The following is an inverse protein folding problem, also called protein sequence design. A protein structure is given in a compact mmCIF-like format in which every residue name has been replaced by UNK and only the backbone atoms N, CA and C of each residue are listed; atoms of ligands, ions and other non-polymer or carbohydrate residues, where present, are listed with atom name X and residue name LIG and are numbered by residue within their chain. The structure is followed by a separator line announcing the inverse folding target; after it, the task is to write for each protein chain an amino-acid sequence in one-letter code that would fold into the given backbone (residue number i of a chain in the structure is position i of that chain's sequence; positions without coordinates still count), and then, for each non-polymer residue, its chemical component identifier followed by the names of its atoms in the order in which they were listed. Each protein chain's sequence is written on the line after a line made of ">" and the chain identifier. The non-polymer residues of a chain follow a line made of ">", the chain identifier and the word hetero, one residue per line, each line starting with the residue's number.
data_IF_274756240663
#
_entry.id   IF_274756240663
#
_cell.length_a   1.000
_cell.length_b   1.000
_cell.length_c   1.000
_cell.angle_alpha   90.00
_cell.angle_beta   90.00
_cell.angle_gamma   90.00
#
_symmetry.space_group_name_H-M   'P 1'
#
loop_
_entity.id
_entity.type
_entity.pdbx_description
1 polymer ?
#
# COMPACT_ATOMS: atom_id res chain seq x y z
N UNK A 1 -58.17 -1.44 9.21
CA UNK A 1 -57.37 -0.83 9.44
C UNK A 1 -55.86 -0.79 10.78
N UNK A 2 -54.80 -1.74 10.97
CA UNK A 2 -54.20 -1.95 12.17
C UNK A 2 -52.73 -1.62 11.20
N UNK A 3 -52.38 -0.70 11.84
CA UNK A 3 -50.77 0.09 11.37
C UNK A 3 -49.85 -0.57 12.16
N UNK A 4 -49.02 -1.47 11.73
CA UNK A 4 -47.76 -2.65 12.00
C UNK A 4 -46.59 -1.85 11.95
N UNK A 5 -46.25 -0.79 13.14
CA UNK A 5 -45.35 -0.37 13.49
C UNK A 5 -43.98 -1.29 13.20
N UNK A 6 -43.14 -0.99 12.61
CA UNK A 6 -41.86 -1.34 12.39
C UNK A 6 -40.89 -1.14 13.26
N UNK A 7 -40.17 -1.56 14.04
CA UNK A 7 -38.95 -1.79 15.54
C UNK A 7 -37.80 -1.34 15.05
N UNK A 8 -37.00 -0.69 15.17
CA UNK A 8 -35.38 -0.65 14.80
C UNK A 8 -34.96 -1.57 15.55
N UNK A 9 -34.32 -2.75 14.71
CA UNK A 9 -33.11 -3.08 15.67
C UNK A 9 -33.10 -4.76 15.15
N UNK A 10 -34.28 -5.75 14.63
CA UNK A 10 -34.06 -6.55 14.08
C UNK A 10 -33.33 -7.24 13.34
N UNK A 11 -32.17 -7.05 13.27
CA UNK A 11 -31.42 -7.83 11.90
C UNK A 11 -30.35 -8.89 12.09
N UNK A 12 -30.83 -9.73 11.74
CA UNK A 12 -30.15 -11.19 11.79
C UNK A 12 -28.52 -11.29 11.80
N UNK A 13 -28.33 -11.79 13.09
CA UNK A 13 -26.73 -11.85 13.27
C UNK A 13 -25.68 -12.66 12.79
N UNK A 14 -26.63 -13.31 11.16
CA UNK A 14 -26.26 -14.41 10.17
C UNK A 14 -25.49 -14.37 9.24
N UNK A 15 -25.41 -12.26 9.04
CA UNK A 15 -25.16 -12.27 7.45
C UNK A 15 -23.50 -11.38 7.41
N UNK A 16 -22.87 -11.30 9.08
CA UNK A 16 -21.63 -10.22 9.20
C UNK A 16 -20.31 -11.30 9.08
N UNK A 17 -20.32 -12.46 8.95
CA UNK A 17 -19.02 -13.35 8.43
C UNK A 17 -18.61 -13.37 7.04
N UNK A 18 -19.29 -13.44 6.00
CA UNK A 18 -18.56 -13.38 4.92
C UNK A 18 -18.07 -12.06 4.32
N UNK A 19 -18.40 -10.91 4.67
CA UNK A 19 -17.41 -9.72 4.68
C UNK A 19 -16.24 -9.34 5.19
N UNK A 20 -16.02 -10.05 6.28
CA UNK A 20 -14.77 -10.15 6.84
C UNK A 20 -13.46 -11.09 6.24
N UNK A 21 -14.00 -11.99 5.35
CA UNK A 21 -12.67 -12.90 4.90
C UNK A 21 -12.67 -12.47 3.49
N UNK A 22 -12.94 -11.09 3.06
CA UNK A 22 -12.79 -10.84 1.70
C UNK A 22 -11.74 -9.46 1.76
N UNK A 23 -11.79 -8.67 2.83
CA UNK A 23 -11.25 -8.07 3.74
C UNK A 23 -9.08 -8.64 4.22
N UNK A 24 -9.68 -9.82 4.82
CA UNK A 24 -8.44 -10.33 4.86
C UNK A 24 -7.96 -10.62 4.10
N UNK A 25 -8.13 -10.99 3.06
CA UNK A 25 -7.84 -11.53 1.88
C UNK A 25 -6.26 -10.33 1.01
N UNK A 26 -6.71 -9.04 1.58
CA UNK A 26 -5.52 -8.24 0.85
C UNK A 26 -4.40 -7.99 1.93
N UNK A 27 -4.65 -8.72 3.35
CA UNK A 27 -3.60 -9.13 4.13
C UNK A 27 -2.40 -9.58 3.99
N UNK A 28 -1.30 -9.76 3.09
CA UNK A 28 0.05 -9.83 3.37
C UNK A 28 0.75 -10.25 1.82
N UNK A 29 0.55 -9.00 1.28
CA UNK A 29 1.72 -9.30 0.36
C UNK A 29 2.31 -7.74 0.45
N UNK A 30 3.00 -8.33 1.30
CA UNK A 30 3.84 -6.26 1.82
C UNK A 30 5.09 -6.53 1.06
N UNK A 31 5.42 -5.44 -0.03
CA UNK A 31 6.74 -5.30 -0.68
C UNK A 31 7.87 -4.99 0.66
N UNK A 32 8.82 -5.95 0.58
CA UNK A 32 10.59 -5.97 1.21
C UNK A 32 10.99 -5.21 0.45
N UNK A 33 10.80 -5.37 -1.08
CA UNK A 33 12.55 -5.13 -1.56
C UNK A 33 12.37 -4.98 -3.31
N UNK A 34 12.63 -4.60 -3.87
CA UNK A 34 12.96 -4.17 -5.34
C UNK A 34 14.25 -4.66 -6.00
N UNK A 35 13.72 -5.50 -6.98
CA UNK A 35 15.09 -6.58 -7.21
C UNK A 35 15.39 -5.52 -8.82
N UNK A 36 16.46 -5.06 -9.54
CA UNK A 36 17.04 -4.34 -10.76
C UNK A 36 16.89 -5.22 -11.22
N UNK A 37 16.02 -5.22 -13.37
CA UNK A 37 16.36 -5.88 -14.31
C UNK A 37 16.50 -5.22 -15.10
N UNK A 38 17.08 -5.74 -16.51
CA UNK A 38 17.91 -5.18 -17.42
C UNK A 38 19.23 -4.24 -16.74
N UNK A 39 19.16 -2.70 -17.28
CA UNK A 39 20.27 -1.91 -16.83
C UNK A 39 20.43 -1.83 -15.60
N UNK A 40 19.62 -2.04 -14.03
CA UNK A 40 19.45 -2.01 -12.92
C UNK A 40 20.17 -3.57 -12.27
N UNK A 41 20.15 -4.21 -13.28
CA UNK A 41 20.19 -5.84 -12.65
C UNK A 41 21.54 -6.43 -11.76
N UNK A 42 20.93 -6.94 -10.47
CA UNK A 42 22.45 -6.91 -10.13
C UNK A 42 22.05 -6.37 -8.65
N UNK A 43 21.45 -5.40 -8.58
CA UNK A 43 20.70 -4.26 -7.32
C UNK A 43 19.19 -4.91 -6.89
N UNK A 44 19.51 -4.46 -5.04
CA UNK A 44 18.51 -4.98 -4.59
C UNK A 44 18.65 -3.55 -3.49
N UNK A 45 17.41 -3.18 -3.53
CA UNK A 45 17.00 -1.60 -2.83
C UNK A 45 15.69 -2.12 -1.98
N UNK A 46 15.82 -2.10 -0.87
CA UNK A 46 14.96 -2.52 0.41
C UNK A 46 14.40 -1.84 0.30
N UNK A 47 12.56 -2.05 0.65
CA UNK A 47 11.72 -1.17 0.52
C UNK A 47 11.54 0.28 1.64
N UNK A 48 12.09 0.32 2.49
CA UNK A 48 12.45 1.26 3.33
C UNK A 48 13.46 2.45 3.33
N UNK A 49 14.18 1.62 2.09
CA UNK A 49 15.31 3.05 1.52
C UNK A 49 14.86 3.04 -0.13
N UNK A 50 13.80 2.76 0.16
CA UNK A 50 13.22 2.68 -2.03
C UNK A 50 12.75 3.86 -1.79
N UNK A 51 12.31 5.45 -1.00
CA UNK A 51 12.21 6.67 -1.68
C UNK A 51 13.15 7.24 -1.18
N UNK A 52 14.51 7.14 -0.55
CA UNK A 52 15.26 7.59 -0.63
C UNK A 52 16.34 7.48 -1.93
N UNK A 53 16.20 6.64 -2.53
CA UNK A 53 17.52 6.01 -3.30
C UNK A 53 16.36 6.47 -4.71
N UNK A 54 15.20 6.79 -4.79
CA UNK A 54 14.42 7.29 -6.04
C UNK A 54 14.48 9.13 -6.19
N UNK A 55 14.45 9.71 -4.84
CA UNK A 55 14.64 11.35 -4.69
C UNK A 55 16.16 11.49 -4.92
N UNK A 56 16.85 10.21 -4.57
CA UNK A 56 18.95 10.65 -4.98
C UNK A 56 18.85 10.73 -6.52
N UNK A 57 18.27 9.90 -7.13
CA UNK A 57 18.60 9.03 -8.52
C UNK A 57 17.59 10.10 -9.66
N UNK A 58 16.57 10.82 -9.28
CA UNK A 58 15.96 12.01 -9.93
C UNK A 58 15.68 13.24 -9.37
N UNK A 59 17.11 13.81 -8.04
CA UNK A 59 17.68 14.73 -8.10
C UNK A 59 16.59 15.69 -7.35
N UNK A 60 15.81 14.82 -6.68
CA UNK A 60 14.01 15.92 -5.93
C UNK A 60 15.05 15.42 -4.24
N UNK A 61 14.76 16.76 -3.89
CA UNK A 61 15.47 17.53 -3.02
C UNK A 61 14.10 18.08 -1.89
N UNK A 62 14.14 17.70 -0.27
CA UNK A 62 12.99 17.84 0.19
C UNK A 62 13.61 19.22 0.73
N UNK A 63 12.80 20.19 0.25
CA UNK A 63 12.60 21.18 1.29
C UNK A 63 13.05 21.58 2.81
N UNK A 64 13.90 22.03 3.64
CA UNK A 64 14.04 22.15 5.05
C UNK A 64 13.54 22.35 5.92
N UNK A 65 12.02 23.28 5.44
CA UNK A 65 10.94 24.03 5.68
C UNK A 65 9.49 22.98 5.61
N UNK A 66 9.76 21.98 4.81
CA UNK A 66 8.34 21.18 4.16
C UNK A 66 8.00 20.18 5.31
N UNK A 67 6.70 20.51 5.58
CA UNK A 67 6.23 19.88 6.39
C UNK A 67 6.15 18.14 6.25
N UNK A 68 6.56 17.43 6.80
CA UNK A 68 5.55 16.41 6.55
C UNK A 68 4.38 15.87 6.88
N UNK A 69 3.75 16.31 6.15
CA UNK A 69 2.35 16.33 5.67
C UNK A 69 1.95 15.19 4.93
N UNK A 70 0.13 14.60 5.03
CA UNK A 70 -0.24 13.91 4.06
C UNK A 70 0.22 14.32 2.14
N UNK A 71 0.19 15.07 2.04
CA UNK A 71 0.89 15.06 0.45
C UNK A 71 2.22 15.04 0.13
N UNK A 72 2.87 14.94 1.15
CA UNK A 72 4.38 14.41 1.43
C UNK A 72 4.13 12.73 1.51
N UNK A 73 3.52 12.66 1.79
CA UNK A 73 3.21 10.96 2.24
C UNK A 73 2.65 10.18 0.56
N UNK A 74 1.55 10.81 0.14
CA UNK A 74 1.05 10.56 -1.34
C UNK A 74 1.94 11.07 -2.17
N UNK A 75 2.45 11.75 -2.42
CA UNK A 75 3.48 12.15 -3.14
C UNK A 75 4.93 11.10 -2.90
N UNK A 76 5.78 10.72 -1.62
CA UNK A 76 6.63 9.71 -1.47
C UNK A 76 5.79 8.18 -2.14
N UNK A 77 4.35 7.35 -2.28
CA UNK A 77 3.79 6.55 -2.84
C UNK A 77 4.25 6.31 -4.08
N UNK A 78 3.45 7.93 -4.70
CA UNK A 78 3.69 7.87 -5.94
C UNK A 78 4.63 7.73 -6.84
N UNK A 79 5.41 8.45 -6.31
CA UNK A 79 7.06 8.74 -7.18
C UNK A 79 7.65 6.98 -6.78
N UNK A 80 7.59 6.41 -5.69
CA UNK A 80 8.16 5.04 -5.75
C UNK A 80 7.63 4.25 -6.77
N UNK A 81 6.17 3.91 -6.26
CA UNK A 81 5.14 3.12 -7.78
C UNK A 81 5.87 3.98 -9.24
N UNK A 82 5.94 4.87 -9.40
CA UNK A 82 6.29 5.46 -10.66
C UNK A 82 7.59 4.63 -11.46
N UNK A 83 8.85 5.37 -10.17
CA UNK A 83 10.47 5.06 -10.14
C UNK A 83 10.63 3.12 -10.41
N UNK A 84 9.50 2.62 -9.66
CA UNK A 84 9.99 0.86 -9.75
C UNK A 84 8.91 -0.17 -10.49
N UNK A 85 7.64 0.97 -11.30
CA UNK A 85 7.13 0.06 -11.81
C UNK A 85 7.66 -0.32 -13.89
N UNK A 86 9.60 0.03 -13.43
CA UNK A 86 9.82 0.23 -14.70
C UNK A 86 10.71 -1.57 -14.48
N UNK A 87 12.15 -1.05 -14.70
CA UNK A 87 13.45 -1.80 -14.29
C UNK A 87 13.55 -2.48 -13.30
N UNK A 88 12.26 -3.00 -12.03
CA UNK A 88 12.26 -3.55 -11.13
C UNK A 88 11.45 -4.66 -11.19
N UNK A 89 11.45 -5.65 -10.20
CA UNK A 89 10.63 -6.72 -9.51
C UNK A 89 10.41 -6.18 -8.23
N UNK A 90 9.40 -6.20 -7.89
CA UNK A 90 8.92 -6.15 -6.36
C UNK A 90 8.95 -7.87 -5.75
N UNK A 91 10.10 -7.78 -4.66
CA UNK A 91 9.59 -8.60 -3.56
C UNK A 91 8.81 -8.45 -2.64
N UNK A 92 7.99 -9.53 -2.52
CA UNK A 92 6.63 -9.46 -1.75
C UNK A 92 6.91 -10.84 -0.62
N UNK A 93 6.61 -10.55 0.89
CA UNK A 93 6.73 -11.09 1.99
C UNK A 93 4.68 -11.69 1.83
N UNK A 94 4.88 -12.99 1.66
CA UNK A 94 3.24 -13.72 1.72
C UNK A 94 3.87 -13.86 3.50
N UNK A 95 2.97 -13.41 4.19
CA UNK A 95 3.10 -13.91 5.72
C UNK A 95 1.88 -14.81 5.63
N UNK A 96 1.95 -16.17 5.49
CA UNK A 96 1.30 -17.20 5.81
C UNK A 96 0.77 -17.46 7.65
N UNK A 97 -0.79 -16.63 7.42
CA UNK A 97 -1.38 -16.90 8.82
C UNK A 97 -2.70 -18.33 8.49
#
# INVERSE_FOLDING_TARGET
>A
MACAKIAPGSWPRALGRIWIKSVISVMKNKVIAYEGIFAEKGKTIEAGEALGYVMERCGIQKMPDMPENNDFEEFSHMVVDWYFSGNWIEVREFDDA
#
